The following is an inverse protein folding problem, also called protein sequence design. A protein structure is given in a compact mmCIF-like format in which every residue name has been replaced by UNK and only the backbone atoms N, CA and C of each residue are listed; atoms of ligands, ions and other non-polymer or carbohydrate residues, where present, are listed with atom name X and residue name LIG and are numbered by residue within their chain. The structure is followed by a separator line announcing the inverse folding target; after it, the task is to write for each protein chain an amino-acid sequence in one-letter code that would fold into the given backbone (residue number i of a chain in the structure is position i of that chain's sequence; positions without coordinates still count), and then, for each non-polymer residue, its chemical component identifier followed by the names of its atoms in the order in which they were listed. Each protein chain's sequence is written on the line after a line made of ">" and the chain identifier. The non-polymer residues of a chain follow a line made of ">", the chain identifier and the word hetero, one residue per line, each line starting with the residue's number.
data_IF_628348542222
#
_entry.id   IF_628348542222
#
_cell.length_a   1.000
_cell.length_b   1.000
_cell.length_c   1.000
_cell.angle_alpha   90.00
_cell.angle_beta   90.00
_cell.angle_gamma   90.00
#
_symmetry.space_group_name_H-M   'P 1'
#
loop_
_entity.id
_entity.type
_entity.pdbx_description
1 polymer ?
#
# COMPACT_ATOMS: atom_id res chain seq x y z
N UNK A 1 -43.55 15.61 -7.41
CA UNK A 1 -41.84 15.42 -8.15
C UNK A 1 -42.01 15.64 -9.12
N UNK A 2 -41.01 16.30 -9.89
CA UNK A 2 -40.38 17.16 -11.23
C UNK A 2 -40.07 15.94 -11.87
N UNK A 3 -40.51 15.16 -12.93
CA UNK A 3 -39.81 14.07 -13.13
C UNK A 3 -38.75 15.20 -14.12
N UNK A 4 -37.13 14.63 -13.78
CA UNK A 4 -36.57 15.21 -14.48
C UNK A 4 -36.50 14.06 -15.91
N UNK A 5 -37.10 15.09 -16.91
CA UNK A 5 -37.00 15.10 -18.43
C UNK A 5 -36.20 14.31 -19.40
N UNK A 6 -35.11 14.14 -18.83
CA UNK A 6 -33.93 13.80 -19.71
C UNK A 6 -33.20 12.21 -19.26
N UNK A 7 -33.83 11.44 -18.78
CA UNK A 7 -33.69 9.96 -18.33
C UNK A 7 -34.54 8.71 -18.61
N UNK A 8 -36.07 9.36 -19.57
CA UNK A 8 -36.76 8.34 -20.22
C UNK A 8 -36.49 8.05 -21.11
N UNK A 9 -36.70 6.94 -21.66
CA UNK A 9 -36.34 6.66 -23.00
C UNK A 9 -37.53 7.35 -24.00
N UNK A 10 -36.87 7.43 -24.93
CA UNK A 10 -38.16 8.24 -26.14
C UNK A 10 -38.41 7.23 -27.14
N UNK A 11 -39.62 6.61 -27.09
CA UNK A 11 -40.00 5.99 -28.34
C UNK A 11 -39.75 5.71 -29.91
N UNK A 12 -39.66 6.97 -29.85
CA UNK A 12 -39.42 7.12 -31.47
C UNK A 12 -37.66 7.42 -31.84
N UNK A 13 -36.91 7.33 -30.63
CA UNK A 13 -35.71 7.42 -30.67
C UNK A 13 -34.83 6.08 -30.16
N UNK A 14 -34.10 5.61 -30.64
CA UNK A 14 -32.68 3.94 -30.88
C UNK A 14 -31.90 4.31 -29.47
N UNK A 15 -31.98 5.55 -28.82
CA UNK A 15 -31.10 6.28 -28.05
C UNK A 15 -32.08 6.32 -26.76
N UNK A 16 -31.42 5.90 -25.31
CA UNK A 16 -32.46 6.37 -23.98
C UNK A 16 -31.52 7.55 -23.35
N UNK A 17 -32.15 8.71 -23.26
CA UNK A 17 -31.80 9.80 -22.58
C UNK A 17 -30.96 11.35 -23.77
N UNK A 18 -30.48 12.04 -22.84
CA UNK A 18 -30.19 13.19 -24.11
C UNK A 18 -28.92 12.76 -24.96
N UNK A 19 -29.16 12.98 -26.00
CA UNK A 19 -28.35 12.44 -26.96
C UNK A 19 -27.27 13.48 -27.22
N UNK A 20 -27.63 15.13 -26.63
CA UNK A 20 -27.06 15.74 -26.99
C UNK A 20 -25.40 16.03 -25.88
N UNK A 21 -24.23 16.03 -26.59
CA UNK A 21 -23.28 16.49 -25.74
C UNK A 21 -23.12 17.75 -24.88
N UNK A 22 -22.54 17.46 -23.69
CA UNK A 22 -22.45 18.36 -22.80
C UNK A 22 -21.79 19.96 -23.57
N UNK A 23 -21.59 20.92 -23.79
CA UNK A 23 -21.17 21.81 -23.87
C UNK A 23 -19.59 22.50 -23.39
N UNK A 24 -18.85 23.24 -24.09
CA UNK A 24 -17.49 23.70 -23.27
C UNK A 24 -18.13 24.57 -21.57
N UNK A 25 -19.31 25.06 -21.88
CA UNK A 25 -19.97 26.18 -21.24
C UNK A 25 -20.31 25.38 -19.49
N UNK A 26 -20.98 24.04 -20.17
CA UNK A 26 -21.37 22.97 -18.88
C UNK A 26 -20.24 22.40 -18.72
N UNK A 27 -19.30 21.96 -19.15
CA UNK A 27 -17.96 20.80 -18.85
C UNK A 27 -16.95 21.64 -18.14
N UNK A 28 -16.99 22.95 -18.47
CA UNK A 28 -15.62 24.72 -17.88
C UNK A 28 -14.35 23.50 -18.84
N UNK A 29 -14.42 22.72 -19.94
CA UNK A 29 -13.52 22.42 -20.75
C UNK A 29 -13.32 23.46 -21.79
N UNK A 30 -12.61 23.61 -22.00
CA UNK A 30 -11.59 24.56 -23.36
C UNK A 30 -10.76 23.81 -24.42
N UNK A 31 -11.19 23.31 -25.09
CA UNK A 31 -10.11 21.93 -26.17
C UNK A 31 -9.93 23.44 -27.41
N UNK A 32 -10.25 24.06 -27.58
CA UNK A 32 -9.75 24.90 -28.86
C UNK A 32 -10.78 25.09 -29.91
N UNK A 33 -11.98 24.21 -29.35
CA UNK A 33 -12.99 24.70 -30.93
C UNK A 33 -13.90 25.15 -29.96
N UNK A 34 -14.85 25.93 -30.93
CA UNK A 34 -16.74 26.39 -30.87
C UNK A 34 -17.58 25.16 -30.25
N UNK A 35 -17.40 24.38 -30.91
CA UNK A 35 -18.13 22.94 -30.75
C UNK A 35 -17.78 22.43 -30.59
N UNK A 36 -17.33 21.15 -29.63
CA UNK A 36 -16.95 19.83 -29.55
C UNK A 36 -17.23 18.52 -30.44
N UNK A 37 -18.02 18.68 -30.88
CA UNK A 37 -18.40 18.29 -32.07
C UNK A 37 -17.87 18.35 -33.55
N UNK A 38 -16.48 19.80 -33.67
CA UNK A 38 -16.20 20.11 -34.86
C UNK A 38 -14.49 19.56 -34.46
N UNK A 39 -14.17 19.12 -33.14
CA UNK A 39 -12.48 18.52 -33.00
C UNK A 39 -12.49 16.96 -33.38
N UNK A 40 -11.68 16.99 -34.58
CA UNK A 40 -10.97 15.95 -35.51
C UNK A 40 -9.84 15.12 -34.86
N UNK A 41 -10.06 13.58 -34.02
CA UNK A 41 -9.51 13.34 -33.66
C UNK A 41 -7.81 12.36 -34.69
N UNK A 42 -6.75 12.80 -34.73
CA UNK A 42 -6.00 12.78 -35.77
C UNK A 42 -4.98 11.47 -34.81
N UNK A 43 -4.91 10.23 -35.24
CA UNK A 43 -3.94 9.08 -35.04
C UNK A 43 -2.41 9.55 -34.61
N UNK A 44 -1.41 9.18 -33.85
CA UNK A 44 0.00 9.47 -33.85
C UNK A 44 0.33 8.92 -35.11
N UNK A 45 1.43 9.84 -35.87
CA UNK A 45 1.95 9.63 -36.71
C UNK A 45 3.14 9.05 -36.28
N UNK A 46 3.38 8.28 -35.24
CA UNK A 46 4.60 7.57 -34.74
C UNK A 46 4.06 6.41 -34.44
N UNK A 47 4.83 5.21 -34.94
CA UNK A 47 4.41 3.95 -34.45
C UNK A 47 4.10 3.81 -32.95
N UNK A 48 3.39 3.55 -32.39
CA UNK A 48 3.18 2.69 -31.33
C UNK A 48 4.55 2.03 -30.44
N UNK A 49 4.81 2.16 -29.58
CA UNK A 49 5.81 1.15 -28.77
C UNK A 49 5.01 -0.41 -28.66
N UNK A 50 4.69 -1.51 -29.19
CA UNK A 50 4.22 -2.58 -28.95
C UNK A 50 4.77 -2.79 -27.74
N UNK A 51 3.68 -3.69 -26.55
CA UNK A 51 3.80 -4.04 -25.61
C UNK A 51 3.19 -5.08 -25.63
N UNK A 52 3.69 -6.41 -24.62
CA UNK A 52 3.67 -7.57 -24.31
C UNK A 52 2.50 -8.26 -24.46
N UNK A 53 1.82 -8.97 -25.55
CA UNK A 53 0.52 -9.67 -25.39
C UNK A 53 -0.14 -8.99 -26.73
N UNK A 54 0.09 -8.15 -27.64
CA UNK A 54 -0.38 -7.92 -28.78
C UNK A 54 -0.24 -8.90 -29.35
N UNK A 55 0.67 -9.96 -29.72
CA UNK A 55 0.66 -10.88 -30.31
C UNK A 55 0.13 -11.92 -30.22
N UNK A 56 -0.59 -13.15 -30.82
CA UNK A 56 -1.39 -14.52 -30.76
C UNK A 56 -0.46 -15.19 -29.92
N UNK A 57 1.05 -15.46 -30.36
CA UNK A 57 1.77 -15.66 -29.38
C UNK A 57 2.22 -15.59 -27.85
N UNK A 58 2.27 -14.35 -28.04
CA UNK A 58 2.32 -13.46 -26.51
C UNK A 58 1.32 -13.70 -25.73
N UNK A 59 0.59 -13.22 -26.07
CA UNK A 59 -1.42 -14.03 -25.47
C UNK A 59 -0.99 -15.66 -24.98
N UNK A 60 -0.67 -16.55 -25.90
CA UNK A 60 -0.37 -18.36 -24.92
C UNK A 60 0.38 -18.05 -24.38
N UNK A 61 1.97 -17.24 -24.59
CA UNK A 61 2.81 -17.87 -23.51
C UNK A 61 2.44 -16.97 -22.18
N UNK A 62 1.49 -15.86 -22.24
CA UNK A 62 1.66 -15.10 -20.97
C UNK A 62 3.17 -14.38 -21.03
N UNK A 63 2.62 -13.28 -19.82
CA UNK A 63 3.79 -12.16 -19.32
C UNK A 63 4.17 -12.98 -18.14
N UNK A 64 5.70 -12.89 -17.65
CA UNK A 64 6.36 -13.67 -16.40
C UNK A 64 6.43 -12.66 -15.59
N UNK A 65 6.84 -12.73 -14.74
CA UNK A 65 6.69 -11.78 -13.01
C UNK A 65 7.84 -10.60 -13.52
N UNK A 66 8.77 -10.94 -13.98
CA UNK A 66 9.92 -10.60 -14.07
C UNK A 66 9.79 -9.67 -15.05
N UNK A 67 9.39 -9.66 -16.37
CA UNK A 67 8.74 -8.80 -17.31
C UNK A 67 7.69 -7.41 -16.70
N UNK A 68 6.80 -8.11 -15.41
CA UNK A 68 5.85 -6.94 -15.15
C UNK A 68 6.42 -6.33 -14.24
N UNK A 69 7.29 -6.89 -13.70
CA UNK A 69 8.18 -5.80 -12.54
C UNK A 69 8.67 -5.02 -13.32
N UNK A 70 9.46 -5.11 -14.61
CA UNK A 70 10.43 -4.36 -15.33
C UNK A 70 9.02 -3.14 -16.47
N UNK A 71 8.16 -3.33 -16.18
CA UNK A 71 6.77 -2.35 -16.92
C UNK A 71 6.22 -1.48 -15.79
N UNK A 72 6.31 -1.80 -14.60
CA UNK A 72 5.99 -1.08 -13.06
C UNK A 72 6.62 0.40 -12.69
N UNK A 73 5.66 1.80 -13.03
CA UNK A 73 6.37 2.66 -12.78
C UNK A 73 6.19 2.74 -11.40
N UNK A 74 7.09 2.84 -9.91
CA UNK A 74 6.38 3.51 -8.67
C UNK A 74 5.58 4.71 -8.86
N UNK A 75 4.67 4.28 -6.91
CA UNK A 75 3.72 5.55 -7.47
C UNK A 75 4.59 6.73 -6.70
N UNK A 76 4.45 7.71 -7.31
CA UNK A 76 5.10 9.23 -6.69
C UNK A 76 4.74 9.41 -5.56
N UNK A 77 3.51 8.57 -4.35
CA UNK A 77 3.75 8.69 -3.25
C UNK A 77 4.59 7.64 -2.37
N UNK A 78 5.05 6.21 -2.64
CA UNK A 78 6.10 5.44 -2.28
C UNK A 78 7.32 5.78 -2.25
N UNK A 79 7.85 7.20 -2.58
CA UNK A 79 8.85 7.57 -1.98
C UNK A 79 8.44 8.42 -0.09
N UNK A 80 7.53 7.29 0.33
CA UNK A 80 7.30 7.50 1.76
C UNK A 80 9.19 7.39 2.66
N UNK A 81 9.29 7.96 3.51
CA UNK A 81 10.51 8.13 4.31
C UNK A 81 10.66 6.77 4.66
N UNK A 82 10.94 5.60 4.60
CA UNK A 82 11.20 5.08 5.03
C UNK A 82 10.59 4.79 6.82
N UNK A 83 9.81 4.34 7.20
CA UNK A 83 9.54 5.31 8.74
C UNK A 83 11.03 4.13 8.97
N UNK A 84 11.86 5.16 10.22
CA UNK A 84 12.89 4.67 10.49
C UNK A 84 12.51 3.71 11.69
N UNK A 85 13.09 2.81 11.57
CA UNK A 85 13.18 1.24 11.91
C UNK A 85 13.39 1.26 13.64
N UNK A 86 12.90 1.25 14.65
CA UNK A 86 13.42 1.59 15.43
C UNK A 86 14.28 -0.26 15.65
N UNK A 87 15.60 -0.09 15.73
CA UNK A 87 16.24 -1.09 15.29
C UNK A 87 17.03 -1.66 17.05
N UNK A 88 16.22 -1.41 18.12
CA UNK A 88 16.18 -1.54 19.38
C UNK A 88 15.14 -1.64 20.19
N UNK A 89 14.08 -2.03 19.21
CA UNK A 89 12.99 -3.06 19.57
C UNK A 89 12.80 -4.24 19.93
N UNK A 90 12.06 -4.99 20.96
CA UNK A 90 11.99 -6.11 21.37
C UNK A 90 10.54 -6.52 19.99
N UNK A 91 11.09 -8.13 19.46
CA UNK A 91 10.49 -8.72 18.66
C UNK A 91 8.90 -9.06 19.30
N UNK A 92 8.83 -10.35 18.42
CA UNK A 92 7.97 -11.05 18.91
C UNK A 92 8.11 -12.11 19.78
N UNK A 93 7.36 -12.02 21.22
CA UNK A 93 7.28 -12.96 22.22
C UNK A 93 7.01 -13.86 22.43
N UNK A 94 7.45 -15.33 23.05
CA UNK A 94 7.00 -16.33 23.47
C UNK A 94 7.68 -17.04 24.41
N UNK A 95 6.39 -17.66 24.83
CA UNK A 95 6.81 -18.61 26.19
C UNK A 95 8.15 -18.81 26.01
N UNK A 96 8.94 -18.89 27.56
CA UNK A 96 9.78 -19.56 27.71
C UNK A 96 9.45 -21.07 28.12
N UNK A 97 9.80 -22.07 27.38
CA UNK A 97 9.51 -23.18 28.15
C UNK A 97 10.43 -24.15 28.58
N UNK A 98 11.63 -23.30 29.28
CA UNK A 98 12.68 -23.83 29.87
C UNK A 98 12.89 -22.86 31.14
N UNK A 99 11.82 -21.93 31.51
CA UNK A 99 11.47 -20.70 32.33
C UNK A 99 11.35 -21.39 34.00
N UNK A 100 11.66 -21.07 34.65
CA UNK A 100 11.17 -21.61 36.49
C UNK A 100 9.51 -20.71 36.33
N UNK A 101 8.63 -21.92 36.98
CA UNK A 101 7.57 -21.37 37.67
C UNK A 101 7.25 -20.10 37.59
N UNK A 102 6.68 -19.46 37.04
CA UNK A 102 6.65 -17.91 37.61
C UNK A 102 5.27 -17.87 38.25
N UNK A 103 5.34 -17.23 39.82
CA UNK A 103 4.05 -17.00 40.03
C UNK A 103 2.59 -15.90 39.77
N UNK A 104 1.63 -16.47 40.06
CA UNK A 104 0.66 -15.82 40.16
C UNK A 104 0.23 -15.32 38.65
N UNK A 105 0.34 -14.34 37.81
CA UNK A 105 0.16 -13.64 36.14
C UNK A 105 1.29 -13.84 35.96
N UNK A 106 2.27 -13.84 36.70
CA UNK A 106 3.51 -13.09 36.05
C UNK A 106 3.79 -14.43 34.73
N UNK A 107 5.00 -14.35 34.02
CA UNK A 107 5.52 -14.74 32.77
C UNK A 107 6.61 -14.84 32.79
N UNK A 108 7.20 -15.42 31.93
CA UNK A 108 8.54 -15.47 30.85
C UNK A 108 8.50 -15.45 29.83
N UNK A 109 8.86 -15.11 28.67
CA UNK A 109 9.24 -15.35 26.98
C UNK A 109 10.59 -15.22 26.83
N UNK A 110 11.00 -15.52 25.49
CA UNK A 110 12.13 -15.31 25.40
C UNK A 110 11.58 -14.47 23.12
N UNK A 111 12.44 -13.58 23.11
CA UNK A 111 11.85 -13.00 21.12
C UNK A 111 12.36 -13.88 20.36
N UNK A 112 11.87 -14.26 19.46
CA UNK A 112 11.49 -14.95 18.53
C UNK A 112 11.88 -13.99 17.13
N UNK A 113 12.49 -12.77 16.93
CA UNK A 113 12.12 -12.23 16.15
C UNK A 113 11.06 -10.89 15.80
N UNK A 114 11.41 -10.10 14.71
CA UNK A 114 10.19 -8.90 13.80
C UNK A 114 9.41 -9.88 13.22
N UNK A 115 8.18 -10.40 13.23
CA UNK A 115 7.43 -10.32 12.61
C UNK A 115 6.42 -8.99 11.56
N UNK A 116 7.29 -8.77 10.46
CA UNK A 116 6.61 -8.27 9.36
C UNK A 116 6.04 -6.75 9.68
N UNK A 117 6.29 -6.26 11.04
CA UNK A 117 5.83 -5.12 11.27
C UNK A 117 4.20 -5.03 11.86
N UNK A 118 3.52 -6.56 12.22
CA UNK A 118 2.58 -6.40 13.25
C UNK A 118 2.70 -7.14 14.70
N UNK A 119 3.15 -5.80 15.39
CA UNK A 119 3.68 -6.31 17.11
C UNK A 119 1.84 -6.35 18.03
N UNK A 120 2.18 -7.20 18.69
CA UNK A 120 0.92 -6.72 19.31
C UNK A 120 1.48 -5.64 20.56
N UNK A 121 -0.19 -5.06 20.91
CA UNK A 121 0.44 -3.56 21.99
C UNK A 121 1.46 -3.79 23.21
N UNK A 122 1.26 -5.37 23.82
CA UNK A 122 1.87 -5.77 24.59
C UNK A 122 3.36 -5.43 23.87
N UNK A 123 4.10 -5.96 22.86
CA UNK A 123 5.42 -6.13 22.25
C UNK A 123 5.60 -4.26 21.63
N UNK A 124 5.23 -3.96 21.69
CA UNK A 124 5.05 -2.54 21.48
C UNK A 124 5.66 -1.53 22.76
N UNK A 125 5.09 -2.20 23.84
CA UNK A 125 5.16 -1.08 24.92
C UNK A 125 6.69 -1.65 25.85
N UNK A 126 7.29 -2.75 25.02
CA UNK A 126 8.74 -3.50 25.47
C UNK A 126 9.90 -3.00 24.90
N UNK A 127 10.89 -2.16 25.46
CA UNK A 127 12.22 -1.73 24.77
C UNK A 127 13.26 -2.43 25.39
N UNK A 128 14.47 -2.69 24.64
CA UNK A 128 15.48 -3.42 24.95
C UNK A 128 16.45 -2.28 25.67
N UNK A 129 16.91 -2.67 26.65
CA UNK A 129 17.66 -1.76 27.99
C UNK A 129 19.22 -2.69 27.67
N UNK A 130 20.09 -2.07 27.16
CA UNK A 130 21.68 -2.48 27.15
C UNK A 130 21.86 -2.75 28.67
N UNK A 131 22.09 -4.06 29.01
CA UNK A 131 22.58 -4.11 30.34
C UNK A 131 24.42 -3.42 30.25
N UNK A 132 24.35 -2.52 31.58
CA UNK A 132 25.50 -2.18 32.08
C UNK A 132 26.06 -3.27 32.71
N UNK A 133 27.14 -3.81 32.70
CA UNK A 133 27.98 -4.58 33.39
C UNK A 133 28.33 -4.13 34.44
N UNK A 134 27.79 -4.23 35.51
CA UNK A 134 27.84 -4.09 37.30
C UNK A 134 28.84 -5.11 37.28
N UNK A 135 30.03 -5.04 37.98
CA UNK A 135 30.77 -5.79 38.95
C UNK A 135 30.25 -6.08 40.23
N UNK A 136 29.39 -6.96 40.35
CA UNK A 136 28.53 -7.48 41.44
C UNK A 136 29.78 -7.64 42.97
N UNK A 137 31.30 -7.51 42.35
CA UNK A 137 32.38 -7.54 43.31
C UNK A 137 32.15 -6.47 44.44
N UNK A 138 31.33 -4.89 43.97
CA UNK A 138 31.80 -4.25 44.30
C UNK A 138 30.24 -3.82 45.83
N UNK A 139 29.45 -5.14 45.41
CA UNK A 139 28.07 -4.85 46.77
C UNK A 139 28.40 -5.58 47.29
N UNK A 140 29.43 -6.55 47.71
CA UNK A 140 29.97 -7.74 48.72
C UNK A 140 30.58 -6.08 49.95
N UNK A 141 29.78 -5.76 50.37
CA UNK A 141 30.41 -5.07 51.15
C UNK A 141 30.69 -6.09 52.68
N UNK A 142 31.86 -5.83 53.29
CA UNK A 142 32.72 -6.52 54.31
C UNK A 142 31.58 -6.66 55.48
N UNK A 143 30.62 -7.51 55.36
CA UNK A 143 29.88 -7.54 56.45
C UNK A 143 30.00 -9.06 57.25
N UNK A 144 31.42 -9.11 57.64
CA UNK A 144 31.54 -10.05 58.63
C UNK A 144 33.19 -9.58 59.79
N UNK A 145 32.29 -9.18 60.66
CA UNK A 145 32.99 -8.71 61.90
C UNK A 145 32.18 -9.37 63.25
#
# INVERSE_FOLDING_TARGET
>A
MSDTSGTSPDPELDSEGDTDQLSSEDTLMDRGVEDLLDEGYTVPLRPRSNHYGETPWEEAHRETIDQRIGQEEPEVWEARPRPERDEFRAGRLVEDDDAVEAGGTDGFAIDAGISGGAASAEEAAVHVIEEEYVDDRRYRDDDED
#
